data_IF_046853233048
#
_entry.id   IF_046853233048
#
_cell.length_a   1.000
_cell.length_b   1.000
_cell.length_c   1.000
_cell.angle_alpha   90.00
_cell.angle_beta   90.00
_cell.angle_gamma   90.00
#
_symmetry.space_group_name_H-M   'P 1'
#
loop_
_entity.id
_entity.type
_entity.pdbx_description
1 polymer ?
#
# COMPACT_ATOMS: atom_id res chain seq x y z
N UNK A 1 -1.95 3.50 -22.84
CA UNK A 1 -3.32 3.66 -23.36
C UNK A 1 -4.06 3.14 -22.32
N UNK A 2 -5.10 4.41 -22.36
CA UNK A 2 -6.07 3.84 -21.09
C UNK A 2 -7.49 3.96 -22.06
N UNK A 3 -7.09 2.75 -22.90
CA UNK A 3 -8.65 2.33 -23.69
C UNK A 3 -8.24 0.60 -23.26
N UNK A 4 -9.63 -0.05 -23.37
CA UNK A 4 -10.08 -1.60 -23.54
C UNK A 4 -10.88 -1.58 -24.40
N UNK A 5 -10.31 -2.16 -25.33
CA UNK A 5 -11.32 -2.89 -26.34
C UNK A 5 -12.09 -4.07 -25.92
N UNK A 6 -13.29 -4.33 -25.41
CA UNK A 6 -14.40 -5.38 -24.84
C UNK A 6 -15.66 -5.65 -25.63
N UNK A 7 -15.38 -6.55 -26.54
CA UNK A 7 -16.79 -6.67 -27.29
C UNK A 7 -16.88 -6.03 -28.87
N UNK A 8 -15.79 -5.52 -28.90
CA UNK A 8 -15.77 -4.26 -30.09
C UNK A 8 -16.06 -3.27 -29.75
N UNK A 9 -16.14 -2.80 -28.64
CA UNK A 9 -16.32 -1.61 -27.81
C UNK A 9 -15.03 -1.08 -27.18
N UNK A 10 -14.76 0.42 -27.03
CA UNK A 10 -14.04 1.16 -26.29
C UNK A 10 -14.45 1.62 -25.33
N UNK A 11 -13.48 1.40 -24.43
CA UNK A 11 -14.14 1.81 -23.11
C UNK A 11 -12.50 2.48 -22.47
N UNK A 12 -13.00 3.87 -22.20
CA UNK A 12 -11.97 4.87 -21.46
C UNK A 12 -11.67 4.61 -20.34
N UNK A 13 -10.56 4.50 -19.72
CA UNK A 13 -10.27 4.69 -17.98
C UNK A 13 -9.72 6.19 -17.57
N UNK A 14 -10.60 6.08 -16.57
CA UNK A 14 -10.22 7.78 -16.04
C UNK A 14 -10.32 7.63 -14.69
N UNK A 15 -9.26 7.92 -13.75
CA UNK A 15 -9.47 8.07 -12.20
C UNK A 15 -9.27 9.80 -11.83
N UNK A 16 -10.69 10.70 -12.40
CA UNK A 16 -11.20 11.34 -11.62
C UNK A 16 -11.68 11.78 -10.46
N UNK A 17 -12.95 12.56 -10.70
CA UNK A 17 -13.70 13.12 -9.47
C UNK A 17 -14.59 11.82 -9.23
N UNK A 18 -15.40 11.40 -10.18
CA UNK A 18 -16.26 9.87 -9.71
C UNK A 18 -15.42 8.90 -9.02
N UNK A 19 -14.28 8.70 -9.72
CA UNK A 19 -13.10 7.51 -9.03
C UNK A 19 -12.65 7.96 -8.10
N UNK A 20 -12.68 8.90 -7.31
CA UNK A 20 -12.04 9.31 -6.26
C UNK A 20 -13.06 9.80 -4.84
N UNK A 21 -14.72 10.07 -5.85
CA UNK A 21 -15.49 10.22 -4.76
C UNK A 21 -16.20 8.49 -4.39
N UNK A 22 -15.59 7.52 -4.91
CA UNK A 22 -15.93 6.27 -4.80
C UNK A 22 -14.95 5.09 -3.36
N UNK A 23 -15.73 5.42 -2.44
CA UNK A 23 -15.47 4.92 -1.43
C UNK A 23 -13.95 3.77 -1.34
N UNK A 24 -15.20 2.74 -2.02
CA UNK A 24 -14.62 1.12 -1.81
C UNK A 24 -13.40 1.23 -2.85
N UNK A 25 -12.97 1.88 -3.75
CA UNK A 25 -11.60 2.03 -4.23
C UNK A 25 -11.00 2.69 -3.72
N UNK A 26 -11.00 4.22 -3.07
CA UNK A 26 -9.72 4.83 -2.13
C UNK A 26 -9.41 3.74 -1.14
N UNK A 27 -10.64 3.16 -0.52
CA UNK A 27 -10.24 2.66 0.83
C UNK A 27 -9.79 1.17 0.56
N UNK A 28 -9.55 0.51 -0.77
CA UNK A 28 -8.98 -0.76 -1.15
C UNK A 28 -7.58 -0.30 -1.69
N UNK A 29 -7.50 0.48 -2.73
CA UNK A 29 -6.17 1.26 -2.81
C UNK A 29 -5.13 1.91 -1.93
N UNK A 30 -5.65 2.37 -0.58
CA UNK A 30 -4.94 2.72 0.58
C UNK A 30 -4.37 1.77 1.28
N UNK A 31 -5.43 0.71 1.41
CA UNK A 31 -4.65 -0.77 1.84
C UNK A 31 -3.49 -0.84 1.34
N UNK A 32 -3.80 -1.31 -0.12
CA UNK A 32 -2.10 -1.74 -0.59
C UNK A 32 -0.56 -0.70 -0.94
N UNK A 33 -1.55 0.92 -1.06
CA UNK A 33 -0.39 2.16 -1.00
C UNK A 33 0.46 2.37 0.48
N UNK A 34 -0.33 2.22 1.43
CA UNK A 34 0.04 2.54 2.74
C UNK A 34 0.90 1.20 3.62
N UNK A 35 0.69 0.16 2.56
CA UNK A 35 1.43 -1.40 3.37
C UNK A 35 -0.24 -1.81 4.49
N UNK A 36 -1.35 -1.23 5.15
CA UNK A 36 -1.82 -1.57 5.33
C UNK A 36 -2.13 -3.52 5.48
N UNK A 37 -1.61 -4.58 4.96
CA UNK A 37 -1.43 -5.23 5.42
C UNK A 37 -0.61 -5.65 5.96
N UNK A 38 0.78 -5.25 5.72
CA UNK A 38 1.74 -5.60 6.98
C UNK A 38 1.40 -4.83 8.68
N UNK A 39 0.75 -3.49 8.40
CA UNK A 39 0.60 -2.77 9.64
C UNK A 39 -0.61 -3.75 10.47
N UNK A 40 -1.52 -4.22 9.58
CA UNK A 40 -2.87 -4.99 10.88
C UNK A 40 -1.88 -6.23 11.65
N UNK A 41 -1.11 -6.93 11.25
CA UNK A 41 -0.07 -7.71 11.65
C UNK A 41 0.34 -7.50 13.57
N UNK A 42 0.45 -5.85 13.29
CA UNK A 42 1.42 -5.33 14.27
C UNK A 42 2.26 -5.36 15.07
N UNK A 43 3.46 -6.06 13.59
CA UNK A 43 4.89 -6.21 14.16
C UNK A 43 5.87 -5.13 14.38
N UNK A 44 5.96 -5.35 15.49
CA UNK A 44 6.79 -4.20 16.01
C UNK A 44 8.63 -4.82 15.74
N UNK A 45 9.94 -4.00 16.03
CA UNK A 45 11.40 -4.05 16.27
C UNK A 45 11.73 -5.31 17.43
N UNK A 46 10.96 -5.51 18.13
CA UNK A 46 11.19 -6.81 19.00
C UNK A 46 11.24 -7.57 18.61
N UNK A 47 10.00 -7.98 17.18
CA UNK A 47 10.00 -9.29 16.88
C UNK A 47 11.50 -9.83 15.97
N UNK A 48 11.14 -11.39 15.72
CA UNK A 48 12.64 -12.15 15.71
C UNK A 48 12.46 -12.00 13.47
N UNK A 49 13.49 -12.13 13.14
CA UNK A 49 13.91 -12.05 11.39
C UNK A 49 12.62 -13.05 11.13
N UNK A 50 12.34 -14.21 11.44
CA UNK A 50 11.55 -15.16 11.34
C UNK A 50 10.22 -14.79 11.25
N UNK A 51 9.37 -14.08 12.14
CA UNK A 51 8.15 -13.53 12.40
C UNK A 51 7.97 -12.40 11.80
N UNK A 52 9.27 -11.45 11.19
CA UNK A 52 8.91 -10.02 10.50
C UNK A 52 9.00 -10.91 9.05
N UNK A 53 9.66 -12.52 8.05
CA UNK A 53 9.71 -12.70 7.44
C UNK A 53 8.38 -13.66 7.52
N UNK A 54 7.47 -14.29 8.27
CA UNK A 54 6.22 -15.03 7.97
C UNK A 54 5.04 -14.10 7.70
N UNK A 55 5.16 -12.26 8.64
CA UNK A 55 3.92 -11.46 8.37
C UNK A 55 4.45 -10.97 7.14
N UNK A 56 5.85 -10.71 6.98
CA UNK A 56 5.71 -10.52 5.36
C UNK A 56 4.77 -11.05 4.18
N UNK A 57 5.20 -12.79 4.25
CA UNK A 57 4.65 -13.71 3.24
C UNK A 57 3.50 -13.56 3.57
N UNK A 58 2.97 -13.72 4.76
CA UNK A 58 1.03 -13.62 4.78
C UNK A 58 0.60 -12.26 4.55
N UNK A 59 1.65 -11.04 4.07
CA UNK A 59 0.57 -10.00 4.45
C UNK A 59 0.94 -10.15 2.42
N UNK A 60 1.28 -10.89 1.95
CA UNK A 60 1.37 -10.78 0.13
C UNK A 60 0.46 -11.54 0.14
N UNK A 61 0.49 -12.89 0.75
CA UNK A 61 -1.19 -13.55 0.86
C UNK A 61 -2.09 -13.10 0.73
N UNK A 62 -2.27 -12.04 1.40
CA UNK A 62 -3.69 -11.39 2.13
C UNK A 62 -3.65 -10.55 0.76
N UNK A 63 -2.75 -9.81 0.11
CA UNK A 63 -2.98 -8.94 -1.38
C UNK A 63 -3.61 -9.47 -2.19
N UNK A 64 -2.75 -10.78 -2.61
CA UNK A 64 -3.00 -11.63 -3.67
C UNK A 64 -3.96 -12.29 -3.52
N UNK A 65 -4.94 -12.31 -2.40
CA UNK A 65 -6.20 -13.00 -1.61
C UNK A 65 -7.04 -11.56 -2.26
N UNK A 66 -6.66 -10.52 -2.07
CA UNK A 66 -7.72 -9.74 -2.51
C UNK A 66 -7.52 -8.73 -3.91
N UNK A 67 -6.80 -9.13 -4.67
CA UNK A 67 -6.30 -8.51 -5.84
C UNK A 67 -7.38 -8.48 -6.73
N UNK A 68 -8.12 -9.78 -6.74
CA UNK A 68 -9.19 -9.59 -7.54
C UNK A 68 -10.87 -8.94 -7.10
N UNK A 69 -10.54 -8.78 -6.08
CA UNK A 69 -11.82 -7.94 -5.54
C UNK A 69 -11.43 -6.21 -5.94
N UNK A 70 -9.54 -6.22 -5.76
CA UNK A 70 -9.36 -5.02 -5.82
C UNK A 70 -9.55 -4.62 -7.47
N UNK A 71 -9.17 -5.60 -8.31
CA UNK A 71 -9.02 -5.26 -9.76
C UNK A 71 -10.09 -4.74 -10.21
N UNK A 72 -11.92 -5.59 -10.08
CA UNK A 72 -13.15 -5.42 -10.24
C UNK A 72 -13.11 -3.93 -9.96
N UNK A 73 -12.96 -3.58 -8.24
CA UNK A 73 -13.10 -2.18 -7.82
C UNK A 73 -12.94 -1.54 -8.57
N UNK A 74 -11.30 -0.98 -8.88
CA UNK A 74 -10.72 0.07 -9.73
C UNK A 74 -11.27 0.04 -10.97
N UNK A 75 -11.10 -0.90 -11.97
CA UNK A 75 -11.74 -1.40 -13.10
C UNK A 75 -13.39 -0.70 -12.76
N UNK A 76 -14.39 -0.78 -12.11
CA UNK A 76 -15.41 0.13 -12.12
C UNK A 76 -15.55 1.30 -11.61
N UNK A 77 -14.45 1.82 -10.37
CA UNK A 77 -14.37 3.14 -10.63
C UNK A 77 -13.77 3.60 -11.39
N UNK A 78 -12.71 3.39 -12.79
CA UNK A 78 -12.28 4.23 -13.72
C UNK A 78 -13.24 3.81 -15.00
N UNK A 79 -14.11 3.57 -14.84
CA UNK A 79 -15.17 3.47 -16.10
C UNK A 79 -16.44 4.36 -15.54
N UNK A 80 -16.68 5.12 -14.25
CA UNK A 80 -17.95 5.58 -14.30
C UNK A 80 -17.71 7.25 -14.72
N UNK A 81 -16.28 8.22 -15.04
CA UNK A 81 -16.11 9.23 -15.66
C UNK A 81 -16.88 8.87 -17.06
N UNK A 82 -16.23 8.24 -17.94
CA UNK A 82 -16.43 8.08 -19.36
C UNK A 82 -17.40 6.76 -19.71
N UNK A 83 -17.99 5.74 -18.94
CA UNK A 83 -18.08 4.50 -19.70
C UNK A 83 -18.98 4.03 -18.47
N UNK A 84 -19.92 4.37 -17.61
CA UNK A 84 -20.85 4.53 -16.23
C UNK A 84 -21.44 2.98 -16.86
N UNK A 85 -21.09 2.16 -15.75
CA UNK A 85 -21.87 1.00 -15.65
C UNK A 85 -22.46 0.85 -14.29
N UNK A 86 -23.78 -0.34 -14.33
CA UNK A 86 -24.81 -0.23 -12.98
C UNK A 86 -23.77 -0.18 -11.84
N UNK A 87 -22.89 -1.42 -11.81
CA UNK A 87 -22.53 -1.61 -10.71
C UNK A 87 -20.99 -2.66 -10.77
N UNK A 88 -20.24 -2.76 -9.57
CA UNK A 88 -19.22 -3.90 -9.91
C UNK A 88 -19.52 -4.89 -10.74
N UNK A 89 -20.74 -5.91 -10.71
CA UNK A 89 -20.89 -7.09 -10.99
C UNK A 89 -20.82 -7.03 -12.60
N UNK A 90 -21.05 -5.52 -13.23
CA UNK A 90 -21.69 -5.26 -14.83
C UNK A 90 -19.71 -4.93 -14.69
N UNK A 91 -19.20 -4.70 -14.06
CA UNK A 91 -17.70 -4.06 -14.52
C UNK A 91 -16.82 -5.53 -14.23
N UNK A 92 -17.35 -6.63 -13.53
CA UNK A 92 -16.60 -7.93 -13.88
C UNK A 92 -16.97 -8.68 -15.13
N UNK A 93 -18.28 -8.56 -15.25
CA UNK A 93 -18.70 -9.48 -16.61
C UNK A 93 -17.45 -8.53 -17.52
N UNK A 94 -17.32 -7.38 -17.53
CA UNK A 94 -16.54 -6.75 -18.96
C UNK A 94 -15.22 -7.35 -18.75
N UNK A 95 -14.69 -7.60 -17.13
CA UNK A 95 -13.29 -7.75 -16.52
C UNK A 95 -12.95 -9.31 -17.47
N UNK A 96 -14.07 -10.16 -17.01
CA UNK A 96 -14.22 -11.95 -17.94
C UNK A 96 -14.28 -11.72 -19.38
N UNK A 97 -14.78 -10.84 -19.78
CA UNK A 97 -15.12 -10.75 -21.22
C UNK A 97 -13.91 -10.48 -22.21
N UNK A 98 -13.06 -9.34 -21.61
CA UNK A 98 -11.83 -8.62 -21.85
C UNK A 98 -10.92 -10.22 -21.75
N UNK A 99 -10.51 -10.66 -20.91
CA UNK A 99 -9.70 -12.02 -20.67
C UNK A 99 -9.96 -12.94 -21.34
N UNK A 100 -11.07 -13.02 -21.64
CA UNK A 100 -11.37 -13.99 -22.82
C UNK A 100 -11.50 -13.65 -24.22
N UNK A 101 -11.46 -12.19 -24.33
CA UNK A 101 -10.73 -12.14 -26.16
C UNK A 101 -9.43 -11.68 -26.26
N UNK A 102 -9.15 -11.69 -25.35
CA UNK A 102 -7.32 -10.89 -25.29
C UNK A 102 -6.80 -11.83 -24.32
N UNK A 103 -6.18 -13.35 -24.23
CA UNK A 103 -5.65 -14.33 -23.32
C UNK A 103 -4.38 -13.84 -23.15
N UNK A 104 -3.57 -13.37 -25.00
CA UNK A 104 -2.23 -13.23 -24.19
C UNK A 104 -1.90 -11.37 -24.49
N UNK A 105 -3.05 -10.78 -23.91
CA UNK A 105 -2.93 -9.61 -23.03
C UNK A 105 -2.04 -9.65 -21.89
N UNK A 106 -1.41 -8.69 -21.22
CA UNK A 106 -0.50 -8.75 -20.01
C UNK A 106 -1.30 -8.49 -19.15
N UNK A 107 -2.78 -7.67 -19.21
CA UNK A 107 -3.63 -7.29 -18.72
C UNK A 107 -4.79 -8.32 -18.35
N UNK A 108 -4.66 -9.47 -19.25
CA UNK A 108 -5.81 -10.57 -18.83
C UNK A 108 -5.69 -11.26 -17.63
N UNK A 109 -5.61 -10.59 -16.50
CA UNK A 109 -5.12 -11.69 -15.44
C UNK A 109 -5.51 -10.18 -14.06
N UNK A 110 -5.97 -10.78 -13.07
CA UNK A 110 -6.71 -9.51 -12.12
C UNK A 110 -5.07 -8.81 -11.61
N UNK A 111 -4.10 -9.25 -11.53
CA UNK A 111 -3.06 -8.79 -11.54
C UNK A 111 -2.64 -7.51 -12.30
N UNK A 112 -2.26 -8.02 -13.80
CA UNK A 112 -2.25 -7.21 -14.39
C UNK A 112 -3.07 -6.23 -14.82
N UNK A 113 -4.07 -6.51 -14.86
CA UNK A 113 -5.54 -5.22 -15.09
C UNK A 113 -5.35 -4.41 -14.03
N UNK A 114 -4.99 -4.78 -12.61
CA UNK A 114 -4.93 -3.97 -11.19
C UNK A 114 -3.72 -3.31 -11.71
N UNK A 115 -2.45 -3.35 -11.86
CA UNK A 115 -1.33 -2.91 -12.59
C UNK A 115 -1.16 -1.46 -13.88
N UNK A 116 -2.08 -1.91 -14.60
CA UNK A 116 -2.94 -1.54 -15.77
C UNK A 116 -3.15 0.04 -14.85
N UNK A 117 -4.38 -0.56 -14.40
CA UNK A 117 -5.19 0.75 -13.82
C UNK A 117 -4.64 1.87 -12.25
N UNK A 118 -3.72 1.11 -12.27
CA UNK A 118 -2.42 1.74 -11.23
C UNK A 118 -1.96 2.51 -11.84
N UNK A 119 -1.67 2.38 -13.13
CA UNK A 119 -0.61 3.17 -14.41
C UNK A 119 -1.52 4.95 -14.44
N UNK A 120 -2.97 4.57 -14.73
CA UNK A 120 -4.00 4.69 -14.97
C UNK A 120 -4.42 6.35 -13.74
N UNK A 121 -4.36 5.52 -12.48
CA UNK A 121 -4.45 6.28 -11.57
C UNK A 121 -3.48 7.42 -11.04
N UNK A 122 -1.81 7.01 -11.40
CA UNK A 122 -1.07 8.00 -11.20
C UNK A 122 -0.64 9.06 -12.25
N UNK A 123 -1.47 8.81 -13.64
CA UNK A 123 -1.27 9.56 -14.72
C UNK A 123 -2.27 10.82 -14.82
N UNK A 124 -3.37 10.32 -13.80
CA UNK A 124 -4.47 11.02 -13.92
C UNK A 124 -4.73 11.74 -12.54
N UNK A 125 -3.13 11.34 -11.57
CA UNK A 125 -3.31 12.67 -10.52
C UNK A 125 -4.15 11.76 -9.35
N UNK A 126 -4.68 10.95 -8.99
CA UNK A 126 -5.56 9.99 -8.63
C UNK A 126 -5.21 10.52 -7.06
N UNK A 127 -3.81 9.87 -6.60
CA UNK A 127 -3.18 10.05 -5.78
C UNK A 127 -3.06 11.36 -4.76
N UNK A 128 -3.21 12.60 -5.99
CA UNK A 128 -2.89 13.94 -5.52
C UNK A 128 -4.46 14.16 -4.92
N UNK A 129 -5.04 14.47 -5.88
CA UNK A 129 -6.94 14.36 -5.71
C UNK A 129 -7.54 13.95 -4.64
N UNK A 130 -7.07 12.91 -4.36
CA UNK A 130 -7.72 11.96 -2.75
C UNK A 130 -7.06 12.22 -1.76
N UNK A 131 -5.92 13.05 -1.65
CA UNK A 131 -4.58 13.40 -0.91
C UNK A 131 -3.71 12.15 0.02
N UNK A 132 -4.13 11.14 -0.82
CA UNK A 132 -3.34 9.55 -0.26
C UNK A 132 -1.75 10.31 -1.02
N UNK A 133 -1.23 11.19 -1.86
CA UNK A 133 -0.19 11.02 -1.97
C UNK A 133 0.28 11.82 -0.47
N UNK A 134 0.08 13.21 -0.31
CA UNK A 134 0.44 13.96 1.01
C UNK A 134 0.25 13.41 2.53
N UNK A 135 -0.89 12.09 2.21
CA UNK A 135 -0.72 11.30 3.85
C UNK A 135 0.72 10.30 3.53
N UNK A 136 0.67 9.63 2.68
CA UNK A 136 1.94 8.43 2.28
C UNK A 136 3.11 9.31 3.04
N UNK A 137 3.68 10.40 2.13
CA UNK A 137 4.84 11.26 2.67
C UNK A 137 4.96 11.78 4.06
N UNK A 138 3.59 12.11 4.71
CA UNK A 138 3.81 12.45 5.99
C UNK A 138 4.10 11.41 6.85
N UNK A 139 3.42 9.82 6.46
CA UNK A 139 3.40 8.79 7.35
C UNK A 139 5.02 8.43 7.13
N UNK A 140 5.33 8.32 6.03
CA UNK A 140 6.96 7.94 5.23
C UNK A 140 7.89 8.93 6.35
N UNK A 141 7.91 10.16 6.20
CA UNK A 141 8.32 11.14 6.81
C UNK A 141 8.20 11.05 8.39
N UNK A 142 7.16 10.10 8.88
CA UNK A 142 6.96 10.41 10.44
C UNK A 142 7.88 8.96 10.95
N UNK A 143 7.79 8.02 10.33
CA UNK A 143 8.44 7.05 10.47
C UNK A 143 10.02 7.19 10.04
N UNK A 144 10.88 7.92 9.34
CA UNK A 144 11.99 7.70 9.15
C UNK A 144 12.84 8.70 10.52
N UNK A 145 11.85 10.07 11.06
CA UNK A 145 11.94 10.32 12.67
C UNK A 145 11.96 9.78 13.50
N UNK A 146 11.52 8.48 13.77
CA UNK A 146 10.81 7.47 14.76
C UNK A 146 12.19 6.74 14.35
N UNK A 147 12.52 6.28 13.42
CA UNK A 147 14.18 5.61 13.78
C UNK A 147 15.28 6.39 13.75
N UNK A 148 14.99 7.50 13.83
CA UNK A 148 16.34 8.37 13.61
C UNK A 148 16.31 8.56 15.35
N UNK A 149 15.08 8.65 16.11
CA UNK A 149 15.44 9.00 17.50
C UNK A 149 15.54 7.72 18.19
N UNK A 150 14.98 6.84 17.53
CA UNK A 150 15.60 5.40 18.41
C UNK A 150 17.07 4.77 18.09
N UNK A 151 17.63 5.28 16.88
CA UNK A 151 19.00 4.71 16.82
C UNK A 151 19.84 5.69 18.14
N UNK A 152 19.44 7.10 17.77
CA UNK A 152 19.96 7.96 18.84
C UNK A 152 19.93 7.62 19.96
N UNK A 153 18.59 6.39 20.73
CA UNK A 153 18.26 6.34 22.23
C UNK A 153 19.28 5.57 22.22
N UNK A 154 20.06 4.35 21.35
CA UNK A 154 20.45 3.20 21.18
C UNK A 154 22.03 3.51 21.46
N UNK A 155 22.55 4.49 20.73
CA UNK A 155 23.63 5.07 20.73
C UNK A 155 23.98 5.83 22.11
N UNK A 156 23.22 6.18 22.74
CA UNK A 156 23.19 7.11 23.81
C UNK A 156 23.29 6.30 24.61
N UNK A 157 22.72 4.45 24.81
CA UNK A 157 22.61 3.66 26.09
C UNK A 157 24.07 2.97 25.85
N UNK A 158 24.67 2.73 24.50
CA UNK A 158 25.94 1.82 24.85
C UNK A 158 26.98 2.81 24.81
N UNK A 159 27.14 4.26 25.11
CA UNK A 159 28.25 5.22 25.78
C UNK A 159 28.99 4.38 27.33
N UNK A 160 29.82 3.71 27.29
CA UNK A 160 30.13 2.72 28.57
C UNK A 160 30.00 4.05 30.20
N UNK A 161 29.14 3.56 30.90
CA UNK A 161 28.89 4.54 32.49
C UNK A 161 30.89 4.71 32.41
N UNK A 162 31.12 5.58 33.03
CA UNK A 162 32.24 6.11 33.49
C UNK A 162 32.35 5.29 34.83
N UNK A 163 32.94 4.52 35.28
CA UNK A 163 33.35 3.75 36.27
C UNK A 163 33.31 5.17 37.82
N UNK A 164 32.35 5.14 38.45
CA UNK A 164 32.30 5.81 39.46
C UNK A 164 33.67 5.58 40.72
N UNK A 165 34.51 5.90 40.51
CA UNK A 165 35.58 5.71 41.23
C UNK A 165 35.56 5.78 42.88
N UNK A 166 35.79 4.90 43.67
CA UNK A 166 35.12 5.17 44.88
C UNK A 166 36.44 5.61 45.90
N UNK A 167 37.05 7.22 45.62
CA UNK A 167 37.80 7.92 46.46
C UNK A 167 37.68 6.86 48.06
N UNK A 168 38.32 6.41 48.53
CA UNK A 168 39.02 6.89 50.02
C UNK A 168 38.41 7.41 50.74
N UNK A 169 37.80 6.95 51.99
CA UNK A 169 38.32 7.42 53.09
C UNK A 169 38.81 6.95 54.37
N UNK A 170 40.32 7.18 54.22
CA UNK A 170 41.25 7.09 55.65
C UNK A 170 40.40 7.29 56.58
N UNK A 171 40.24 6.39 57.68
CA UNK A 171 40.74 6.64 59.05
C UNK A 171 41.11 5.59 59.90
N UNK A 172 42.54 5.70 60.23
CA UNK A 172 43.08 5.02 61.27
C UNK A 172 42.74 5.46 62.87
N UNK A 173 43.34 4.51 63.67
CA UNK A 173 43.35 4.51 65.23
C UNK A 173 41.89 4.40 65.83
N UNK A 174 41.97 3.30 66.92
CA UNK A 174 42.85 2.71 67.84
C UNK A 174 42.71 1.28 68.41
#
# INVERSE_FOLDING_TARGET
MRILTIGGKEYQIEFSFDAAEYKACVDKVFKVVSGGYIMKRGITEKDGKAEIAEALTDSTADMFSDIASLSITCLYAGLLENNPVEDEKAARQLLKQFVKENPDDGRASYFGMYEFLKECMEEDGFFKLTGLDRYLKDMSESMAKAIKEAEKETERSTLPKVPTDPKRKSTSTK
#
